data_IF_902206264682
#
_entry.id   IF_902206264682
#
_cell.length_a   1.000
_cell.length_b   1.000
_cell.length_c   1.000
_cell.angle_alpha   90.00
_cell.angle_beta   90.00
_cell.angle_gamma   90.00
#
_symmetry.space_group_name_H-M   'P 1'
#
loop_
_entity.id
_entity.type
_entity.pdbx_description
1 polymer ?
#
# COMPACT_ATOMS: atom_id res chain seq x y z
N UNK A 1 -89.15 71.82 -0.86
CA UNK A 1 -88.18 72.73 -0.56
C UNK A 1 -87.78 72.33 0.72
N UNK A 2 -86.21 71.62 0.78
CA UNK A 2 -84.38 71.69 0.87
C UNK A 2 -85.23 71.63 2.83
N UNK A 3 -84.40 70.51 3.14
CA UNK A 3 -82.30 70.90 3.01
C UNK A 3 -81.77 69.77 3.27
N UNK A 4 -81.29 69.25 2.30
CA UNK A 4 -80.14 68.15 2.61
C UNK A 4 -78.88 68.99 2.23
N UNK A 5 -78.13 68.72 3.00
CA UNK A 5 -76.54 69.02 3.23
C UNK A 5 -76.15 69.62 4.69
N UNK A 6 -75.60 68.18 5.51
CA UNK A 6 -75.23 68.21 6.59
C UNK A 6 -74.38 67.06 6.68
N UNK A 7 -73.76 66.63 5.88
CA UNK A 7 -73.13 65.56 6.07
C UNK A 7 -71.93 65.70 4.89
N UNK A 8 -70.81 66.69 4.82
CA UNK A 8 -69.63 66.61 4.20
C UNK A 8 -68.90 68.07 4.89
N UNK A 9 -68.83 67.46 6.32
CA UNK A 9 -68.58 68.62 7.13
C UNK A 9 -66.94 67.97 8.04
N UNK A 10 -66.38 66.94 7.23
CA UNK A 10 -65.41 66.25 8.27
C UNK A 10 -63.66 65.98 6.65
N UNK A 11 -64.14 66.84 6.00
CA UNK A 11 -62.64 66.23 4.82
C UNK A 11 -61.98 67.46 4.25
N UNK A 12 -62.07 69.08 5.36
CA UNK A 12 -61.84 70.62 3.97
C UNK A 12 -60.84 70.61 5.06
N UNK A 13 -59.70 69.93 5.42
CA UNK A 13 -58.43 70.81 5.62
C UNK A 13 -58.56 72.00 4.34
N UNK A 14 -57.71 73.33 5.26
CA UNK A 14 -57.41 74.24 4.02
C UNK A 14 -56.52 73.80 2.96
N UNK A 15 -56.86 74.17 2.26
CA UNK A 15 -56.05 73.43 0.99
C UNK A 15 -54.09 73.99 1.01
N UNK A 16 -54.12 75.24 2.21
CA UNK A 16 -52.80 75.32 2.77
C UNK A 16 -51.74 74.31 3.79
N UNK A 17 -52.88 74.01 4.51
CA UNK A 17 -52.46 72.56 5.49
C UNK A 17 -52.31 71.32 4.71
N UNK A 18 -52.95 71.22 3.49
CA UNK A 18 -52.51 69.95 2.91
C UNK A 18 -51.54 69.55 2.39
N UNK A 19 -51.49 71.37 1.48
CA UNK A 19 -49.66 71.44 1.16
C UNK A 19 -48.47 71.15 1.83
N UNK A 20 -48.80 71.93 3.03
CA UNK A 20 -47.88 71.25 3.83
C UNK A 20 -47.36 69.96 4.44
N UNK A 21 -48.50 69.38 4.79
CA UNK A 21 -48.58 68.23 4.71
C UNK A 21 -47.86 67.04 3.57
N UNK A 22 -47.97 67.83 2.69
CA UNK A 22 -47.58 66.69 1.58
C UNK A 22 -45.93 67.43 1.02
N UNK A 23 -45.39 68.84 1.16
CA UNK A 23 -44.10 69.03 1.77
C UNK A 23 -43.10 68.20 2.90
N UNK A 24 -43.70 68.16 4.14
CA UNK A 24 -43.16 66.93 4.27
C UNK A 24 -43.04 65.60 4.36
N UNK A 25 -44.33 65.03 3.80
CA UNK A 25 -44.22 63.63 3.22
C UNK A 25 -43.17 63.74 2.25
N UNK A 26 -43.22 64.81 0.99
CA UNK A 26 -42.12 64.81 0.09
C UNK A 26 -40.56 64.97 0.28
N UNK A 27 -40.65 65.47 1.12
CA UNK A 27 -39.08 65.50 1.85
C UNK A 27 -38.37 64.27 3.07
N UNK A 28 -39.62 63.83 3.40
CA UNK A 28 -39.42 62.44 3.88
C UNK A 28 -38.89 61.68 2.85
N UNK A 29 -39.84 61.70 1.93
CA UNK A 29 -39.53 60.26 0.71
C UNK A 29 -38.11 60.57 0.14
N UNK A 30 -37.64 62.03 0.34
CA UNK A 30 -36.31 62.33 -0.73
C UNK A 30 -35.65 61.56 0.27
N UNK A 31 -35.60 62.07 1.50
CA UNK A 31 -34.58 61.38 2.70
C UNK A 31 -34.40 59.87 2.57
N UNK A 32 -35.70 58.92 2.66
CA UNK A 32 -35.45 57.74 2.96
C UNK A 32 -35.05 57.08 1.82
N UNK A 33 -35.70 57.70 0.01
CA UNK A 33 -34.30 57.79 -0.92
C UNK A 33 -32.98 57.63 -1.14
N UNK A 34 -32.71 59.01 -0.48
CA UNK A 34 -31.10 58.88 -0.32
C UNK A 34 -30.54 57.89 0.60
N UNK A 35 -30.96 57.31 1.75
CA UNK A 35 -30.75 56.74 2.67
C UNK A 35 -30.89 54.92 2.70
N UNK A 36 -31.70 55.01 1.74
CA UNK A 36 -31.39 52.98 0.48
C UNK A 36 -30.48 53.39 -0.47
N UNK A 37 -30.51 54.50 -1.29
CA UNK A 37 -29.20 54.73 -2.06
C UNK A 37 -28.00 54.67 -1.46
N UNK A 38 -27.90 55.67 -0.57
CA UNK A 38 -26.14 54.91 -0.14
C UNK A 38 -26.11 53.89 0.53
N UNK A 39 -27.55 53.20 1.27
CA UNK A 39 -27.32 51.48 1.56
C UNK A 39 -26.77 50.41 0.35
N UNK A 40 -27.38 50.87 -0.75
CA UNK A 40 -27.40 49.74 -2.08
C UNK A 40 -25.98 49.98 -2.29
N UNK A 41 -25.31 51.50 -2.65
CA UNK A 41 -23.87 51.93 -2.85
C UNK A 41 -23.24 50.61 -2.09
N UNK A 42 -23.03 51.15 -0.46
CA UNK A 42 -21.83 50.27 0.47
C UNK A 42 -22.40 48.42 0.28
N UNK A 43 -23.42 47.69 0.12
CA UNK A 43 -23.45 46.55 -0.41
C UNK A 43 -22.98 46.00 -1.69
N UNK A 44 -23.22 46.93 -2.79
CA UNK A 44 -22.64 47.06 -4.21
C UNK A 44 -20.99 46.83 -3.84
N UNK A 45 -20.47 47.80 -3.04
CA UNK A 45 -18.90 47.86 -2.64
C UNK A 45 -18.85 46.42 -2.31
N UNK A 46 -19.72 46.38 -1.49
CA UNK A 46 -18.93 44.73 -0.07
C UNK A 46 -19.35 43.41 -1.22
N UNK A 47 -20.36 43.38 -2.02
CA UNK A 47 -20.28 42.74 -2.45
C UNK A 47 -19.33 42.28 -3.60
N UNK A 48 -18.82 43.42 -4.04
CA UNK A 48 -17.64 43.29 -5.18
C UNK A 48 -16.33 43.04 -4.90
N UNK A 49 -16.25 43.20 -3.38
CA UNK A 49 -15.09 43.18 -2.29
C UNK A 49 -14.95 41.21 -2.10
N UNK A 50 -16.65 40.54 -1.71
CA UNK A 50 -16.60 39.21 -1.55
C UNK A 50 -16.42 38.69 -3.20
N UNK A 51 -16.85 38.78 -4.65
CA UNK A 51 -16.72 38.64 -5.34
C UNK A 51 -14.97 38.26 -5.68
N UNK A 52 -14.14 39.43 -5.08
CA UNK A 52 -12.92 39.52 -5.60
C UNK A 52 -11.69 38.53 -4.62
N UNK A 53 -12.67 38.24 -3.63
CA UNK A 53 -11.89 37.40 -2.03
C UNK A 53 -12.14 36.14 -2.66
N UNK A 54 -13.14 35.72 -3.20
CA UNK A 54 -14.16 34.42 -3.73
C UNK A 54 -12.68 34.30 -4.98
N UNK A 55 -13.11 34.79 -5.91
CA UNK A 55 -12.04 34.66 -7.34
C UNK A 55 -10.23 34.29 -6.70
N UNK A 56 -10.18 35.00 -5.35
CA UNK A 56 -8.56 34.21 -5.07
C UNK A 56 -8.33 33.17 -4.25
N UNK A 57 -9.77 32.97 -3.69
CA UNK A 57 -9.47 31.76 -2.97
C UNK A 57 -9.35 30.72 -3.71
N UNK A 58 -10.70 30.88 -4.80
CA UNK A 58 -10.92 29.58 -5.88
C UNK A 58 -9.77 28.92 -6.82
N UNK A 59 -8.51 30.21 -6.92
CA UNK A 59 -7.29 30.12 -7.66
C UNK A 59 -6.21 29.62 -6.53
N UNK A 60 -5.98 30.26 -5.64
CA UNK A 60 -5.53 29.28 -4.68
C UNK A 60 -5.44 28.15 -4.44
N UNK A 61 -6.95 27.34 -4.42
CA UNK A 61 -7.83 26.06 -4.40
C UNK A 61 -7.65 25.34 -5.39
N UNK A 62 -7.17 25.65 -6.79
CA UNK A 62 -6.58 25.44 -8.07
C UNK A 62 -5.31 25.23 -8.07
N UNK A 63 -4.53 25.95 -7.72
CA UNK A 63 -3.05 25.93 -7.34
C UNK A 63 -2.93 24.36 -6.40
N UNK A 64 -3.37 24.65 -5.13
CA UNK A 64 -3.03 23.65 -4.15
C UNK A 64 -3.82 22.30 -4.70
N UNK A 65 -4.65 22.40 -5.23
CA UNK A 65 -5.23 20.65 -6.07
C UNK A 65 -3.99 20.81 -7.20
N UNK A 66 -3.51 21.15 -7.92
CA UNK A 66 -2.70 20.82 -9.10
C UNK A 66 -1.11 20.36 -8.09
N UNK A 67 -1.08 21.00 -6.98
CA UNK A 67 0.34 20.77 -6.39
C UNK A 67 0.16 19.46 -5.57
N UNK A 68 -1.19 19.02 -5.07
CA UNK A 68 -1.54 17.31 -4.63
C UNK A 68 -1.39 16.63 -5.97
N UNK A 69 -2.13 17.08 -7.03
CA UNK A 69 -2.24 15.62 -7.93
C UNK A 69 -0.63 15.42 -8.39
N UNK A 70 0.12 16.64 -8.66
CA UNK A 70 1.50 16.16 -8.81
C UNK A 70 1.67 15.31 -7.48
N UNK A 71 1.97 15.94 -6.37
CA UNK A 71 2.83 15.58 -5.63
C UNK A 71 1.88 13.84 -5.25
N UNK A 72 0.97 13.51 -5.51
CA UNK A 72 0.36 12.27 -5.65
C UNK A 72 0.61 11.21 -6.81
N UNK A 73 0.62 11.91 -7.58
CA UNK A 73 1.32 11.17 -9.14
C UNK A 73 2.98 10.92 -8.98
N UNK A 74 3.93 11.93 -8.23
CA UNK A 74 5.08 11.18 -7.46
C UNK A 74 4.71 10.12 -6.72
N UNK A 75 4.40 10.34 -6.15
CA UNK A 75 4.29 8.92 -4.84
C UNK A 75 3.79 7.71 -5.14
N UNK A 76 3.03 7.67 -6.41
CA UNK A 76 2.41 6.28 -6.89
C UNK A 76 3.81 5.81 -7.57
N UNK A 77 4.07 6.69 -8.48
CA UNK A 77 5.54 6.37 -9.21
C UNK A 77 6.89 5.76 -8.38
N UNK A 78 7.12 6.74 -7.37
CA UNK A 78 7.78 6.16 -6.31
C UNK A 78 7.42 4.40 -6.00
N UNK A 79 5.95 4.29 -5.26
CA UNK A 79 5.55 3.01 -4.67
C UNK A 79 5.50 1.75 -5.71
N UNK A 80 4.83 2.31 -7.17
CA UNK A 80 5.42 1.29 -8.48
C UNK A 80 6.51 0.87 -8.46
N UNK A 81 7.67 1.97 -8.72
CA UNK A 81 8.63 1.84 -9.00
C UNK A 81 9.36 1.05 -8.01
N UNK A 82 9.33 0.83 -7.10
CA UNK A 82 9.93 0.20 -5.12
C UNK A 82 9.52 -1.46 -5.37
N UNK A 83 7.61 -1.62 -5.76
CA UNK A 83 7.40 -2.62 -5.86
C UNK A 83 7.95 -3.39 -6.86
N UNK A 84 7.84 -2.98 -7.80
CA UNK A 84 8.85 -3.53 -9.09
C UNK A 84 10.09 -3.92 -8.84
N UNK A 85 10.79 -2.96 -8.28
CA UNK A 85 12.13 -3.60 -8.06
C UNK A 85 12.16 -4.36 -6.90
N UNK A 86 11.55 -4.98 -5.56
CA UNK A 86 11.00 -5.68 -4.45
C UNK A 86 11.70 -6.95 -4.64
N UNK A 87 11.36 -7.44 -6.07
CA UNK A 87 11.56 -8.86 -5.79
C UNK A 87 13.11 -9.18 -6.19
N UNK A 88 13.86 -8.65 -6.67
CA UNK A 88 14.91 -8.91 -7.29
C UNK A 88 15.73 -7.74 -5.97
N UNK A 89 15.52 -6.86 -5.66
CA UNK A 89 16.30 -6.61 -3.86
C UNK A 89 16.21 -7.67 -3.02
N UNK A 90 15.05 -8.03 -3.18
CA UNK A 90 14.57 -9.22 -1.58
C UNK A 90 15.29 -10.54 -2.21
N UNK A 91 15.46 -10.87 -3.61
CA UNK A 91 16.56 -11.81 -4.24
C UNK A 91 18.10 -11.52 -3.98
N UNK A 92 18.52 -10.45 -4.06
CA UNK A 92 20.06 -9.99 -4.21
C UNK A 92 19.99 -10.13 -2.17
N UNK A 93 19.38 -9.50 -1.62
CA UNK A 93 19.42 -9.73 -0.24
C UNK A 93 19.48 -10.81 0.41
N UNK A 94 19.02 -11.81 0.49
CA UNK A 94 18.22 -13.34 0.64
C UNK A 94 19.54 -13.79 0.19
N UNK A 95 20.44 -13.83 -1.07
CA UNK A 95 21.57 -14.45 -1.66
C UNK A 95 23.01 -13.81 -0.61
N UNK A 96 22.47 -12.61 -0.08
CA UNK A 96 23.88 -12.37 1.43
C UNK A 96 23.70 -12.66 2.36
N UNK A 97 22.23 -13.16 3.08
CA UNK A 97 22.31 -13.33 4.22
C UNK A 97 21.47 -15.00 4.34
N UNK A 98 21.77 -15.94 3.53
CA UNK A 98 21.88 -17.04 2.95
C UNK A 98 21.89 -17.80 4.50
N UNK A 99 22.11 -18.05 5.88
CA UNK A 99 22.14 -18.38 6.80
C UNK A 99 20.47 -17.64 8.02
N UNK A 100 20.30 -16.46 7.73
CA UNK A 100 19.34 -15.84 8.33
C UNK A 100 18.26 -16.42 7.97
N UNK A 101 18.31 -16.54 6.27
CA UNK A 101 17.19 -16.82 5.79
C UNK A 101 16.61 -18.57 6.11
N UNK A 102 17.67 -18.92 5.96
CA UNK A 102 17.58 -20.79 6.30
C UNK A 102 16.88 -20.87 7.56
N UNK A 103 17.85 -20.08 8.70
CA UNK A 103 16.93 -20.22 9.85
C UNK A 103 15.48 -19.56 10.42
N UNK A 104 15.15 -18.70 9.43
CA UNK A 104 13.80 -18.17 10.00
C UNK A 104 12.90 -18.91 8.89
N UNK A 105 13.45 -19.58 7.60
CA UNK A 105 12.27 -20.76 7.25
C UNK A 105 11.96 -22.08 7.42
N UNK A 106 13.27 -22.46 8.65
CA UNK A 106 13.18 -23.77 9.18
C UNK A 106 13.22 -24.11 10.58
N UNK A 107 11.83 -23.37 11.01
CA UNK A 107 11.79 -22.66 12.46
C UNK A 107 10.46 -23.52 12.82
N UNK A 108 9.34 -23.64 12.21
CA UNK A 108 8.35 -24.14 12.11
C UNK A 108 7.73 -24.95 10.87
N UNK A 109 7.59 -26.64 11.09
CA UNK A 109 7.35 -27.82 10.35
C UNK A 109 6.81 -27.30 9.21
N UNK A 110 5.50 -25.95 9.44
CA UNK A 110 4.90 -25.70 8.21
C UNK A 110 5.84 -24.95 7.41
N UNK A 111 6.48 -23.98 7.37
CA UNK A 111 7.46 -23.14 6.77
C UNK A 111 8.72 -24.01 5.95
N UNK A 112 8.93 -25.30 6.91
CA UNK A 112 10.10 -26.07 6.32
C UNK A 112 9.58 -27.00 5.40
N UNK A 113 8.33 -27.41 5.56
CA UNK A 113 7.72 -28.12 4.17
C UNK A 113 7.28 -27.33 3.23
N UNK A 114 6.91 -26.16 3.71
CA UNK A 114 6.91 -25.50 2.32
C UNK A 114 8.01 -24.90 1.43
N UNK A 115 9.15 -24.89 2.39
CA UNK A 115 10.43 -24.72 1.44
C UNK A 115 11.15 -25.91 0.90
N UNK A 116 10.78 -27.01 1.35
CA UNK A 116 10.55 -28.47 0.64
C UNK A 116 10.02 -28.64 -0.54
N UNK A 117 8.88 -28.39 -0.29
CA UNK A 117 7.97 -28.33 -1.47
C UNK A 117 8.81 -27.46 -2.60
N UNK A 118 8.56 -26.34 -2.53
CA UNK A 118 9.25 -25.41 -3.40
C UNK A 118 10.82 -26.49 -4.07
N UNK A 119 11.63 -26.48 -3.17
CA UNK A 119 12.88 -27.63 -3.55
C UNK A 119 12.64 -28.36 -4.65
N UNK A 120 11.33 -29.06 -4.10
CA UNK A 120 11.15 -30.55 -4.84
C UNK A 120 10.80 -29.99 -6.30
N UNK A 121 10.51 -28.87 -6.66
CA UNK A 121 9.77 -28.62 -7.84
C UNK A 121 11.21 -27.49 -8.45
N UNK A 122 11.89 -26.92 -7.97
CA UNK A 122 13.05 -26.05 -8.47
C UNK A 122 14.17 -27.00 -8.98
N UNK A 123 15.05 -27.12 -10.54
CA UNK A 123 15.65 -28.09 -11.30
C UNK A 123 17.17 -27.94 -9.73
N UNK A 124 17.37 -26.85 -9.01
CA UNK A 124 18.72 -26.68 -8.52
C UNK A 124 18.43 -27.38 -7.31
N UNK A 125 17.12 -27.58 -6.95
CA UNK A 125 16.93 -28.44 -5.61
C UNK A 125 16.60 -29.24 -5.88
N UNK A 126 15.66 -30.01 -6.57
CA UNK A 126 15.40 -31.23 -6.97
C UNK A 126 17.40 -32.06 -6.92
N UNK A 127 18.37 -31.44 -7.61
CA UNK A 127 19.61 -31.84 -7.53
C UNK A 127 20.18 -31.87 -6.64
N UNK A 128 19.86 -30.88 -5.56
CA UNK A 128 20.68 -31.15 -4.73
C UNK A 128 20.08 -32.01 -3.31
N UNK A 129 18.63 -32.04 -3.40
CA UNK A 129 18.28 -33.17 -2.63
C UNK A 129 18.16 -34.56 -3.25
N UNK A 130 18.42 -35.02 -4.40
CA UNK A 130 18.90 -36.35 -4.78
C UNK A 130 20.36 -36.54 -4.22
N UNK A 131 21.19 -35.64 -4.91
CA UNK A 131 22.81 -35.98 -4.57
C UNK A 131 22.91 -36.14 -3.04
N UNK A 132 22.12 -35.07 -1.70
CA UNK A 132 22.17 -35.43 -0.43
C UNK A 132 21.41 -37.25 0.11
N UNK A 133 20.19 -37.34 -1.04
CA UNK A 133 19.84 -38.61 -0.73
C UNK A 133 21.13 -40.06 -1.42
N UNK A 134 21.50 -39.87 -2.54
CA UNK A 134 22.12 -40.61 -3.37
C UNK A 134 23.55 -40.73 -2.09
N UNK A 135 24.25 -39.52 -1.45
CA UNK A 135 25.15 -39.54 -0.85
C UNK A 135 24.83 -40.67 0.37
N UNK A 136 23.66 -40.02 1.39
CA UNK A 136 23.47 -41.26 2.12
C UNK A 136 22.81 -42.62 1.82
N UNK A 137 22.32 -43.14 0.49
CA UNK A 137 22.38 -44.00 0.39
C UNK A 137 23.45 -45.15 0.26
N UNK A 138 24.64 -44.44 -0.53
CA UNK A 138 25.65 -44.69 -0.50
C UNK A 138 26.41 -44.92 0.48
N UNK A 139 26.29 -44.41 2.06
CA UNK A 139 27.19 -44.20 2.91
C UNK A 139 26.52 -45.66 3.58
N UNK A 140 24.89 -45.50 3.52
CA UNK A 140 24.34 -46.74 4.40
C UNK A 140 25.08 -48.04 3.65
N UNK A 141 25.05 -48.41 2.66
CA UNK A 141 25.09 -49.62 1.79
C UNK A 141 26.74 -49.43 1.43
N UNK A 142 27.43 -49.37 2.17
CA UNK A 142 29.01 -49.26 1.95
C UNK A 142 29.11 -50.28 3.74
N UNK A 143 28.33 -49.79 4.86
CA UNK A 143 28.61 -49.83 6.34
C UNK A 143 28.11 -51.08 5.93
N UNK A 144 26.62 -51.39 5.62
CA UNK A 144 25.74 -52.44 5.76
C UNK A 144 26.45 -53.89 4.83
N UNK A 145 27.26 -53.50 3.06
CA UNK A 145 27.66 -54.15 2.83
C UNK A 145 29.32 -55.16 3.11
N UNK A 146 30.21 -54.09 3.99
CA UNK A 146 30.92 -54.72 4.67
C UNK A 146 30.38 -55.36 6.08
N UNK A 147 29.51 -54.83 6.77
CA UNK A 147 29.00 -55.64 7.92
C UNK A 147 28.92 -56.96 7.62
N UNK A 148 28.05 -57.24 6.55
CA UNK A 148 27.49 -58.06 5.52
C UNK A 148 28.82 -59.42 5.35
N UNK A 149 29.66 -58.70 4.32
CA UNK A 149 30.75 -59.56 3.60
C UNK A 149 31.74 -60.07 5.18
N UNK A 150 31.92 -59.54 6.03
CA UNK A 150 32.57 -59.68 7.11
C UNK A 150 31.98 -60.95 8.09
N UNK A 151 30.43 -60.62 8.35
CA UNK A 151 29.73 -62.01 9.01
C UNK A 151 29.76 -62.94 8.14
N UNK A 152 29.59 -63.19 6.65
CA UNK A 152 30.13 -64.30 5.62
C UNK A 152 31.28 -64.70 5.68
N UNK A 153 32.09 -64.01 5.24
CA UNK A 153 34.20 -64.62 5.49
C UNK A 153 34.00 -65.26 6.69
N UNK A 154 33.40 -65.08 8.07
CA UNK A 154 33.76 -65.36 9.55
C UNK A 154 33.07 -66.84 9.25
N UNK A 155 32.20 -67.12 8.80
CA UNK A 155 30.89 -68.12 8.76
C UNK A 155 31.70 -69.27 7.46
N UNK A 156 32.15 -68.82 6.00
CA UNK A 156 32.90 -69.31 5.55
C UNK A 156 34.14 -69.10 4.76
N UNK A 157 35.38 -69.25 5.18
CA UNK A 157 36.33 -68.41 4.91
C UNK A 157 36.79 -68.39 3.27
N UNK A 158 35.96 -69.14 2.70
CA UNK A 158 35.88 -69.50 1.02
C UNK A 158 35.14 -68.42 0.24
N UNK A 159 34.54 -67.90 1.49
CA UNK A 159 33.47 -66.81 0.89
C UNK A 159 34.02 -65.89 -0.52
N UNK A 160 33.77 -65.45 -1.26
CA UNK A 160 34.13 -64.69 -2.43
C UNK A 160 32.84 -63.79 -2.96
N UNK A 161 32.76 -62.82 -2.86
CA UNK A 161 31.23 -62.15 -3.23
C UNK A 161 31.25 -62.10 -4.76
N UNK A 162 32.20 -61.92 -5.70
CA UNK A 162 32.40 -61.96 -7.24
C UNK A 162 32.10 -63.66 -7.52
N UNK A 163 32.22 -64.81 -7.41
CA UNK A 163 31.53 -65.71 -7.57
C UNK A 163 30.19 -65.79 -7.01
N UNK A 164 29.42 -65.04 -6.14
CA UNK A 164 28.41 -65.53 -5.62
C UNK A 164 27.66 -64.54 -6.78
N UNK A 165 28.44 -63.27 -7.68
CA UNK A 165 27.52 -62.31 -8.22
C UNK A 165 26.94 -61.05 -7.00
N UNK A 166 28.10 -61.25 -6.30
CA UNK A 166 27.27 -60.28 -5.14
C UNK A 166 28.14 -58.89 -5.26
N UNK A 167 27.26 -57.62 -5.00
CA UNK A 167 28.56 -56.20 -5.81
C UNK A 167 29.15 -55.88 -4.79
N UNK A 168 30.12 -55.62 -5.70
CA UNK A 168 32.22 -55.31 -4.98
C UNK A 168 31.92 -54.39 -3.96
N UNK A 169 32.96 -54.86 -3.29
CA UNK A 169 33.11 -53.42 -1.49
C UNK A 169 33.16 -52.18 -2.35
N UNK A 170 32.82 -51.05 -1.70
CA UNK A 170 33.04 -49.78 -1.67
C UNK A 170 34.61 -49.64 -1.14
N UNK A 171 35.43 -49.30 -2.45
CA UNK A 171 36.90 -49.06 -2.24
C UNK A 171 37.35 -47.58 -1.68
N UNK A 172 36.12 -47.13 -2.07
CA UNK A 172 36.15 -45.45 -1.96
C UNK A 172 34.93 -44.95 -0.88
N UNK A 173 35.57 -43.85 0.15
CA UNK A 173 34.44 -43.63 0.90
C UNK A 173 33.60 -42.45 -0.02
N UNK A 174 31.88 -42.44 0.02
CA UNK A 174 31.45 -41.79 -0.71
C UNK A 174 32.05 -40.20 0.00
N UNK A 175 31.86 -39.39 -1.20
CA UNK A 175 32.23 -37.91 -0.76
C UNK A 175 31.09 -36.71 -0.34
N UNK A 176 30.71 -36.28 0.46
CA UNK A 176 29.65 -35.94 0.95
C UNK A 176 29.59 -34.60 -0.38
N UNK A 177 27.98 -34.65 -0.42
CA UNK A 177 28.10 -33.45 -2.01
C UNK A 177 28.08 -31.72 -1.72
N UNK A 178 28.34 -31.42 -0.35
CA UNK A 178 28.46 -30.03 0.30
C UNK A 178 29.74 -30.35 1.44
N UNK A 179 30.71 -29.35 1.83
CA UNK A 179 31.37 -29.21 2.51
C UNK A 179 30.54 -29.21 3.47
N UNK A 180 31.48 -30.25 4.48
CA UNK A 180 30.78 -30.48 6.15
C UNK A 180 31.88 -29.60 6.61
N UNK A 181 31.47 -28.22 7.38
CA UNK A 181 32.21 -27.91 8.49
C UNK A 181 32.42 -28.88 9.45
N UNK A 182 33.70 -28.76 10.32
CA UNK A 182 34.03 -29.39 11.11
C UNK A 182 33.77 -29.07 12.38
N UNK A 183 32.74 -30.05 12.81
CA UNK A 183 31.89 -29.31 14.45
C UNK A 183 33.27 -28.87 15.18
N UNK A 184 32.93 -27.70 15.30
CA UNK A 184 33.66 -27.62 16.59
C UNK A 184 32.92 -27.87 17.83
N UNK A 185 33.59 -28.62 18.31
CA UNK A 185 33.04 -29.07 19.73
C UNK A 185 33.21 -28.39 20.66
#
# INVERSE_FOLDING_TARGET
>A
AGVISEEIGQSLLEPKDQVSQLTILLDSAKLEINDRAERERRLEEELKEERARFALVEEERKRKIAELEDALGQAEESARAKEEAFPSEAADWAACHHTEVARSLLTTPEETMDFFKVMYQEPEGKRMITEIGSYGFQCGQKDERSLLYARLLKRDPSFDPAKMKLPALYNEEPAPPFPLSPRIG
#
